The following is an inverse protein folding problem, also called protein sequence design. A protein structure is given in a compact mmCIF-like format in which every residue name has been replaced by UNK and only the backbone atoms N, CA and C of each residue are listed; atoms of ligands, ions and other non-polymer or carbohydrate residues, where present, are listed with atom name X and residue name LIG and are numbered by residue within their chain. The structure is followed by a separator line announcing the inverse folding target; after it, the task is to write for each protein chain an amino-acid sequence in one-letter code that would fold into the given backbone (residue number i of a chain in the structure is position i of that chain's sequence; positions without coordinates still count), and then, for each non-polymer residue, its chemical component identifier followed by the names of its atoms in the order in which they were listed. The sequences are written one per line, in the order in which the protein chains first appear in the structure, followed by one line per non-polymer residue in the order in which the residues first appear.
data_IF_459381128870
#
_entry.id   IF_459381128870
#
_cell.length_a   1.000
_cell.length_b   1.000
_cell.length_c   1.000
_cell.angle_alpha   90.00
_cell.angle_beta   90.00
_cell.angle_gamma   90.00
#
_symmetry.space_group_name_H-M   'P 1'
#
loop_
_entity.id
_entity.type
_entity.pdbx_description
1 polymer ?
#
# COMPACT_ATOMS: atom_id res chain seq x y z
N UNK A 1 -0.46 -13.50 26.07
CA UNK A 1 -1.85 -14.10 25.40
C UNK A 1 -3.19 -12.98 25.51
N UNK A 2 -3.77 -12.93 24.16
CA UNK A 2 -4.89 -12.28 24.57
C UNK A 2 -5.95 -13.70 23.98
N UNK A 3 -7.48 -13.08 25.28
CA UNK A 3 -7.65 -15.13 25.71
C UNK A 3 -9.16 -14.55 25.02
N UNK A 4 -9.50 -13.47 23.84
CA UNK A 4 -10.95 -13.19 23.80
C UNK A 4 -11.17 -13.85 21.91
N UNK A 5 -12.11 -13.39 21.75
CA UNK A 5 -12.51 -13.78 20.40
C UNK A 5 -13.01 -12.01 19.82
N UNK A 6 -12.24 -12.02 19.12
CA UNK A 6 -13.06 -10.50 18.92
C UNK A 6 -13.54 -10.35 17.54
N UNK A 7 -14.85 -9.43 17.59
CA UNK A 7 -15.34 -9.19 16.25
C UNK A 7 -15.11 -7.55 16.17
N UNK A 8 -14.98 -8.02 14.34
CA UNK A 8 -14.53 -6.65 14.18
C UNK A 8 -16.26 -6.30 13.40
N UNK A 9 -16.45 -4.64 13.64
CA UNK A 9 -17.88 -4.43 13.17
C UNK A 9 -17.74 -4.18 11.93
N UNK A 10 -18.83 -4.61 11.49
CA UNK A 10 -19.31 -4.98 9.42
C UNK A 10 -18.85 -2.71 9.29
N UNK A 11 -18.07 -3.01 8.19
CA UNK A 11 -17.46 -1.66 7.51
C UNK A 11 -18.51 -1.55 6.59
N UNK A 12 -19.05 0.03 6.62
CA UNK A 12 -19.92 0.91 5.95
C UNK A 12 -18.66 1.81 4.54
N UNK A 13 -19.30 2.10 3.58
CA UNK A 13 -18.08 2.48 2.46
C UNK A 13 -18.13 3.91 3.15
N UNK A 14 -16.72 4.46 2.58
CA UNK A 14 -16.19 5.85 2.94
C UNK A 14 -16.78 6.52 2.23
N UNK A 15 -17.91 7.87 2.66
CA UNK A 15 -18.36 8.88 1.68
C UNK A 15 -17.46 9.75 0.99
N UNK A 16 -17.89 10.02 -0.06
CA UNK A 16 -17.12 10.46 -0.95
C UNK A 16 -17.48 12.33 -1.15
N UNK A 17 -16.52 12.81 -0.49
CA UNK A 17 -16.51 14.36 0.15
C UNK A 17 -16.85 15.04 -1.83
N UNK A 18 -17.72 16.41 -1.53
CA UNK A 18 -18.16 16.99 -2.80
C UNK A 18 -17.62 17.95 -3.58
N UNK A 19 -16.51 18.38 -2.25
CA UNK A 19 -15.53 19.69 -3.00
C UNK A 19 -16.21 21.33 -3.52
N UNK A 20 -17.47 20.85 -2.98
CA UNK A 20 -18.05 22.60 -3.38
C UNK A 20 -17.52 23.59 -3.17
N UNK A 21 -18.27 24.73 -3.62
CA UNK A 21 -18.00 26.33 -3.36
C UNK A 21 -17.63 26.66 -1.95
N UNK A 22 -16.59 26.64 -1.69
CA UNK A 22 -16.08 27.07 -0.23
C UNK A 22 -15.93 25.84 0.75
N UNK A 23 -16.75 24.74 0.53
CA UNK A 23 -15.98 23.60 1.53
C UNK A 23 -14.50 23.82 2.09
N UNK A 24 -14.76 23.22 3.08
CA UNK A 24 -13.48 23.06 3.95
C UNK A 24 -12.59 21.69 3.35
N UNK A 25 -12.93 20.46 2.81
CA UNK A 25 -11.98 19.84 1.86
C UNK A 25 -11.69 20.53 0.67
N UNK A 26 -12.47 21.55 0.23
CA UNK A 26 -11.70 21.87 -1.27
C UNK A 26 -10.51 23.00 -0.71
N UNK A 27 -10.51 23.70 -0.03
CA UNK A 27 -10.32 24.88 0.85
C UNK A 27 -9.12 24.33 0.87
N UNK A 28 -9.08 23.07 1.96
CA UNK A 28 -7.66 22.50 1.88
C UNK A 28 -7.14 21.66 1.05
N UNK A 29 -7.82 21.03 0.11
CA UNK A 29 -7.20 20.58 -1.25
C UNK A 29 -6.17 21.58 -1.44
N UNK A 30 -6.51 23.07 -1.77
CA UNK A 30 -6.35 23.84 -3.03
C UNK A 30 -5.05 24.17 -1.71
N UNK A 31 -4.61 24.04 -0.82
CA UNK A 31 -3.30 24.43 -0.08
C UNK A 31 -2.72 23.20 -0.33
N UNK A 32 -2.93 22.10 0.33
CA UNK A 32 -2.18 20.94 0.30
C UNK A 32 -1.28 21.04 -1.68
N UNK A 33 -2.48 21.36 -2.53
CA UNK A 33 -1.74 20.85 -3.57
C UNK A 33 -0.60 22.30 -4.45
N UNK A 34 -1.06 23.60 -3.49
CA UNK A 34 0.20 24.79 -3.90
C UNK A 34 1.24 24.15 -3.05
N UNK A 35 1.24 23.55 -1.82
CA UNK A 35 2.46 23.12 -1.11
C UNK A 35 2.57 21.79 -1.66
N UNK A 36 2.60 20.96 -2.39
CA UNK A 36 2.98 19.88 -3.15
C UNK A 36 3.74 20.43 -4.23
N UNK A 37 3.27 21.45 -4.57
CA UNK A 37 3.74 21.99 -6.28
C UNK A 37 5.20 22.77 -5.71
N UNK A 38 5.45 23.52 -4.90
CA UNK A 38 6.42 24.45 -4.14
C UNK A 38 7.48 23.92 -3.98
N UNK A 39 7.13 22.57 -3.62
CA UNK A 39 8.26 21.52 -3.52
C UNK A 39 8.76 20.38 -4.20
N UNK A 40 10.25 20.21 -4.43
CA UNK A 40 11.18 19.24 -5.22
C UNK A 40 10.74 18.15 -4.40
N UNK A 41 10.63 17.02 -4.45
CA UNK A 41 10.83 15.98 -3.53
C UNK A 41 11.26 15.11 -4.09
N UNK A 42 12.30 14.34 -3.38
CA UNK A 42 12.97 13.22 -3.37
C UNK A 42 12.52 12.34 -3.05
N UNK A 43 12.18 10.92 -3.81
CA UNK A 43 12.15 9.59 -3.11
C UNK A 43 12.49 8.24 -3.88
N UNK A 44 13.06 7.93 -2.54
CA UNK A 44 13.62 6.71 -2.54
C UNK A 44 13.03 5.37 -2.63
N UNK A 45 13.57 4.27 -2.80
CA UNK A 45 12.66 3.19 -3.03
C UNK A 45 12.93 2.46 -1.04
N UNK A 46 11.56 2.04 -0.75
CA UNK A 46 11.91 1.74 0.38
C UNK A 46 11.99 0.38 0.64
N UNK A 47 13.06 0.11 0.99
CA UNK A 47 13.46 -1.44 1.13
C UNK A 47 13.83 -2.13 2.55
N UNK A 48 13.17 -2.58 3.64
CA UNK A 48 13.26 -2.98 4.88
C UNK A 48 13.09 -1.82 5.46
N UNK A 49 14.46 -1.17 6.69
CA UNK A 49 14.13 0.08 7.16
C UNK A 49 14.78 1.10 6.84
N UNK A 50 15.37 0.76 5.71
CA UNK A 50 15.99 1.76 4.84
C UNK A 50 15.46 2.70 3.63
N UNK A 51 16.08 3.86 3.42
CA UNK A 51 15.47 4.42 2.20
C UNK A 51 16.82 4.02 1.06
N UNK A 52 16.44 3.44 0.06
CA UNK A 52 17.58 3.44 -0.85
C UNK A 52 17.46 4.40 -2.21
N UNK A 53 18.52 4.86 -2.18
CA UNK A 53 19.00 6.07 -2.88
C UNK A 53 19.67 6.01 -4.39
N UNK A 54 19.82 6.22 -5.31
CA UNK A 54 20.71 5.81 -6.35
C UNK A 54 21.16 6.69 -7.57
N UNK A 55 21.92 6.66 -7.79
CA UNK A 55 22.51 7.92 -9.02
C UNK A 55 21.89 8.15 -9.95
N UNK A 56 20.88 7.11 -10.70
CA UNK A 56 20.21 7.31 -11.62
C UNK A 56 17.98 7.99 -11.20
N UNK A 57 18.66 8.90 -11.34
CA UNK A 57 17.02 10.02 -10.75
C UNK A 57 16.32 10.04 -12.01
N UNK A 58 15.12 10.03 -12.08
CA UNK A 58 13.95 9.99 -13.04
C UNK A 58 12.62 11.43 -12.57
N UNK A 59 13.13 12.39 -12.90
CA UNK A 59 11.93 13.76 -12.79
C UNK A 59 10.53 12.88 -12.73
N UNK A 60 9.74 13.43 -12.11
CA UNK A 60 8.25 13.56 -11.87
C UNK A 60 7.43 14.87 -12.28
N UNK A 61 6.76 14.45 -13.24
CA UNK A 61 6.22 15.78 -13.71
C UNK A 61 4.58 15.59 -13.69
N UNK A 62 3.35 16.36 -13.13
CA UNK A 62 1.86 16.22 -13.56
C UNK A 62 1.89 15.89 -15.63
N UNK A 63 1.11 15.41 -15.53
CA UNK A 63 0.59 15.07 -17.21
C UNK A 63 0.00 15.84 -17.61
N UNK A 64 -0.52 16.97 -17.04
CA UNK A 64 -1.64 18.00 -17.58
C UNK A 64 -0.63 19.27 -17.21
N UNK A 65 0.71 19.20 -16.58
CA UNK A 65 1.75 20.29 -17.18
C UNK A 65 3.25 20.20 -16.69
N UNK A 66 3.56 19.41 -17.88
CA UNK A 66 4.65 18.73 -18.14
C UNK A 66 5.96 19.47 -17.93
N UNK A 67 5.93 20.48 -17.69
CA UNK A 67 6.85 21.97 -17.44
C UNK A 67 7.47 22.14 -16.00
N UNK A 68 6.12 21.16 -15.59
CA UNK A 68 6.48 21.43 -13.53
C UNK A 68 6.95 19.72 -13.20
N UNK A 69 8.09 20.79 -12.98
CA UNK A 69 9.04 19.26 -11.74
C UNK A 69 8.67 19.57 -10.31
N UNK A 70 7.81 18.06 -10.03
CA UNK A 70 7.38 17.81 -8.67
C UNK A 70 8.73 17.69 -7.57
N UNK A 71 9.19 16.64 -8.75
CA UNK A 71 10.93 16.18 -7.64
C UNK A 71 11.28 14.87 -8.34
N UNK A 72 12.01 13.83 -8.10
CA UNK A 72 12.95 12.59 -8.41
C UNK A 72 12.65 11.39 -8.07
N UNK A 73 12.16 10.28 -8.73
CA UNK A 73 12.47 8.91 -8.00
C UNK A 73 13.77 8.43 -7.81
N UNK A 74 14.18 7.21 -7.26
CA UNK A 74 15.44 7.06 -7.57
C UNK A 74 15.36 5.61 -8.45
N UNK A 75 15.24 5.32 -9.46
CA UNK A 75 15.68 4.20 -10.43
C UNK A 75 16.72 3.31 -9.76
N UNK A 76 16.05 1.76 -9.57
CA UNK A 76 16.93 0.59 -9.18
C UNK A 76 17.07 0.17 -10.26
N UNK A 77 17.65 -1.23 -10.09
CA UNK A 77 18.58 -2.23 -11.16
C UNK A 77 18.03 -3.36 -10.41
N UNK A 78 18.74 -4.70 -10.97
CA UNK A 78 18.25 -6.24 -10.31
C UNK A 78 18.64 -5.93 -8.81
N UNK A 79 20.41 -5.79 -8.79
CA UNK A 79 20.19 -5.61 -7.27
C UNK A 79 19.52 -5.35 -6.06
N UNK A 80 18.31 -4.26 -6.11
CA UNK A 80 17.97 -3.53 -5.50
C UNK A 80 16.62 -4.62 -5.28
N UNK A 81 16.27 -5.46 -6.95
CA UNK A 81 15.38 -6.25 -6.82
C UNK A 81 15.41 -7.52 -5.80
N UNK A 82 16.88 -7.83 -5.50
CA UNK A 82 17.27 -8.83 -4.73
C UNK A 82 17.37 -8.52 -3.32
N UNK A 83 17.70 -7.33 -3.32
CA UNK A 83 17.59 -6.81 -1.70
C UNK A 83 16.19 -6.63 -0.86
N UNK A 84 15.10 -6.38 -1.71
CA UNK A 84 13.93 -6.11 -1.64
C UNK A 84 13.03 -7.53 -1.24
N UNK A 85 13.53 -8.66 -2.19
CA UNK A 85 13.20 -10.04 -1.76
C UNK A 85 13.49 -10.43 0.12
N UNK A 86 15.11 -10.22 0.06
CA UNK A 86 16.16 -10.77 0.84
C UNK A 86 14.97 -9.99 2.40
N UNK A 87 14.75 -8.83 1.89
CA UNK A 87 14.16 -8.19 3.02
C UNK A 87 12.88 -8.42 3.32
N UNK A 88 12.35 -8.94 2.43
CA UNK A 88 10.36 -9.72 2.74
C UNK A 88 10.59 -10.67 3.33
N UNK A 89 11.60 -11.66 2.73
CA UNK A 89 11.76 -13.07 3.33
C UNK A 89 12.72 -13.00 4.95
N UNK A 90 13.46 -11.79 5.37
CA UNK A 90 13.95 -11.63 7.08
C UNK A 90 12.67 -11.58 7.55
N UNK A 91 12.04 -10.36 7.26
CA UNK A 91 10.52 -9.86 7.65
C UNK A 91 9.57 -11.29 7.98
N UNK A 92 9.11 -12.25 6.91
CA UNK A 92 8.39 -13.05 6.60
C UNK A 92 7.98 -13.54 7.86
N UNK A 93 8.71 -14.35 8.99
CA UNK A 93 8.44 -15.12 10.21
C UNK A 93 8.04 -14.27 11.17
N UNK A 94 8.57 -13.11 11.29
CA UNK A 94 8.22 -12.37 12.23
C UNK A 94 6.46 -11.44 12.10
N UNK A 95 5.90 -11.38 10.64
CA UNK A 95 4.97 -11.13 10.32
C UNK A 95 4.03 -12.36 10.23
N UNK A 96 4.66 -13.00 9.66
CA UNK A 96 3.20 -14.31 9.80
C UNK A 96 2.56 -14.67 11.30
N UNK A 97 3.65 -14.86 11.76
CA UNK A 97 3.17 -15.09 13.64
C UNK A 97 2.98 -14.17 14.01
N UNK A 98 2.85 -12.80 13.94
CA UNK A 98 1.78 -12.00 14.61
C UNK A 98 0.49 -12.22 14.45
N UNK A 99 0.10 -12.26 15.62
CA UNK A 99 -1.77 -12.01 15.78
C UNK A 99 -2.76 -11.80 14.66
N UNK A 100 -3.35 -12.22 13.40
CA UNK A 100 -4.05 -11.55 12.66
C UNK A 100 -4.17 -10.24 13.15
N UNK A 101 -5.14 -9.91 14.02
CA UNK A 101 -6.22 -8.93 14.85
C UNK A 101 -4.98 -7.58 14.88
N UNK A 102 -3.72 -7.70 15.17
CA UNK A 102 -2.77 -7.03 15.12
C UNK A 102 -2.00 -6.47 13.99
N UNK A 103 -2.05 -7.44 12.85
CA UNK A 103 -2.06 -7.25 11.77
C UNK A 103 -3.08 -6.54 10.88
N UNK A 104 -4.12 -6.77 11.38
CA UNK A 104 -5.66 -6.13 10.59
C UNK A 104 -5.62 -4.24 11.68
N UNK A 105 -5.52 -4.62 12.52
CA UNK A 105 -5.20 -3.34 13.01
C UNK A 105 -3.96 -1.84 12.24
N UNK A 106 -3.14 -2.46 11.94
CA UNK A 106 -2.58 -1.33 11.17
C UNK A 106 -3.24 -1.42 9.88
N UNK A 107 -4.03 -2.21 9.24
CA UNK A 107 -4.81 -1.68 7.42
C UNK A 107 -5.40 -0.68 8.26
N UNK A 108 -6.67 -0.96 9.78
CA UNK A 108 -7.49 0.03 10.03
C UNK A 108 -6.86 1.37 10.30
N UNK A 109 -5.62 1.24 10.92
CA UNK A 109 -5.17 2.96 11.17
C UNK A 109 -4.63 3.45 10.04
N UNK A 110 -4.45 2.52 9.00
CA UNK A 110 -3.53 3.29 7.48
C UNK A 110 -5.14 4.09 6.88
N UNK A 111 -6.50 3.01 7.11
CA UNK A 111 -7.83 3.40 6.55
C UNK A 111 -8.11 4.78 7.68
N UNK A 112 -7.90 5.09 9.17
CA UNK A 112 -8.34 6.42 9.37
C UNK A 112 -7.67 7.32 9.12
N UNK A 113 -6.10 6.98 9.19
CA UNK A 113 -5.06 7.96 8.14
C UNK A 113 -5.26 8.82 7.26
N UNK A 114 -5.72 7.70 6.45
CA UNK A 114 -6.15 8.67 4.92
C UNK A 114 -7.60 9.08 5.24
N UNK A 115 -8.32 9.06 5.35
CA UNK A 115 -9.91 9.11 6.07
C UNK A 115 -9.94 10.68 6.89
N UNK A 116 -8.85 10.86 7.52
CA UNK A 116 -8.40 12.16 7.97
C UNK A 116 -7.56 12.64 7.70
N UNK A 117 -6.00 12.70 7.93
CA UNK A 117 -5.45 13.78 8.22
C UNK A 117 -4.61 13.91 6.29
N UNK A 118 -4.47 12.61 6.12
CA UNK A 118 -4.16 12.02 4.83
C UNK A 118 -5.03 12.46 3.98
N UNK A 119 -6.13 12.77 3.66
CA UNK A 119 -7.11 12.37 2.93
C UNK A 119 -6.49 13.30 1.36
N UNK A 120 -6.53 14.91 2.02
CA UNK A 120 -5.92 15.48 0.68
C UNK A 120 -4.90 15.77 0.22
N UNK A 121 -3.68 14.83 0.90
CA UNK A 121 -2.26 14.68 0.06
C UNK A 121 -2.66 13.46 -0.44
N UNK A 122 -3.42 12.21 -0.29
CA UNK A 122 -3.72 10.96 -1.13
C UNK A 122 -4.59 11.64 -2.53
N UNK A 123 -5.32 12.26 -2.60
CA UNK A 123 -6.02 13.40 -3.72
C UNK A 123 -4.97 14.12 -4.12
N UNK A 124 -4.43 15.05 -3.83
CA UNK A 124 -3.46 15.79 -4.25
C UNK A 124 -2.47 15.28 -5.15
N UNK A 125 -1.72 14.11 -4.25
CA UNK A 125 -0.46 13.34 -5.15
C UNK A 125 -0.87 12.53 -5.98
N UNK A 126 -1.89 11.70 -6.12
CA UNK A 126 -2.92 11.26 -7.30
C UNK A 126 -3.05 12.69 -8.66
N UNK A 127 -3.93 13.49 -8.14
CA UNK A 127 -4.30 14.72 -8.63
C UNK A 127 -2.58 15.08 -9.87
N UNK A 128 -1.75 15.36 -8.89
CA UNK A 128 -0.56 15.90 -9.56
C UNK A 128 0.03 14.90 -10.51
N UNK A 129 0.13 13.22 -9.63
CA UNK A 129 1.21 12.32 -10.64
C UNK A 129 0.50 11.67 -11.59
N UNK A 130 -1.11 11.74 -11.45
CA UNK A 130 -1.60 10.65 -12.63
C UNK A 130 -3.16 11.62 -13.41
N UNK A 131 -2.81 13.05 -12.86
CA UNK A 131 -3.96 14.18 -13.95
C UNK A 131 -5.30 13.86 -13.77
N UNK A 132 -5.45 12.89 -12.60
CA UNK A 132 -7.30 12.96 -12.35
C UNK A 132 -7.55 14.16 -11.99
N UNK A 133 -8.83 14.38 -12.14
CA UNK A 133 -9.78 15.24 -11.60
C UNK A 133 -10.37 15.15 -9.85
N UNK A 134 -10.16 16.28 -8.87
CA UNK A 134 -10.66 15.76 -7.48
C UNK A 134 -11.54 14.90 -7.41
N UNK A 135 -12.83 14.77 -8.09
CA UNK A 135 -14.02 13.52 -8.23
C UNK A 135 -12.96 12.34 -8.27
N UNK A 136 -12.18 12.83 -9.29
CA UNK A 136 -11.77 10.99 -9.67
C UNK A 136 -10.43 10.04 -8.68
N UNK A 137 -9.78 11.53 -8.01
CA UNK A 137 -8.84 11.41 -7.35
C UNK A 137 -9.46 10.28 -5.69
N UNK A 138 -10.81 11.30 -5.45
CA UNK A 138 -11.61 10.98 -4.17
C UNK A 138 -12.00 9.67 -4.03
N UNK A 139 -12.55 9.65 -5.45
CA UNK A 139 -13.40 8.21 -5.73
C UNK A 139 -12.22 6.65 -5.60
N UNK A 140 -11.28 7.30 -6.20
CA UNK A 140 -9.75 6.27 -5.59
C UNK A 140 -8.58 6.01 -4.39
N UNK A 141 -7.98 7.44 -4.54
CA UNK A 141 -6.70 7.32 -3.78
C UNK A 141 -7.53 7.50 -2.49
N UNK A 142 -9.09 8.10 -2.01
CA UNK A 142 -9.66 8.49 -1.04
C UNK A 142 -9.94 7.24 -0.27
N UNK A 143 -11.48 7.32 -1.15
CA UNK A 143 -12.92 5.90 -0.51
C UNK A 143 -12.98 5.01 -1.42
N UNK A 144 -12.33 4.35 -2.32
CA UNK A 144 -11.95 2.91 -3.11
C UNK A 144 -10.43 2.41 -2.18
N UNK A 145 -9.53 3.01 -1.65
CA UNK A 145 -8.34 2.50 -0.77
C UNK A 145 -9.25 2.22 0.51
N UNK A 146 -9.85 3.37 1.57
CA UNK A 146 -9.98 3.23 2.54
C UNK A 146 -11.30 1.90 2.58
N UNK A 147 -11.49 2.01 2.03
CA UNK A 147 -12.88 0.93 2.02
C UNK A 147 -11.93 -1.04 1.68
N UNK A 148 -11.15 -0.89 0.73
CA UNK A 148 -10.41 -1.95 0.81
C UNK A 148 -9.37 -2.07 1.73
N UNK A 149 -9.20 -1.49 2.71
CA UNK A 149 -8.41 -1.79 3.76
C UNK A 149 -9.62 -2.09 4.66
N UNK A 150 -10.39 -1.19 5.17
CA UNK A 150 -11.58 -1.84 5.92
C UNK A 150 -12.10 -3.19 5.34
N UNK A 151 -12.55 -3.52 3.77
CA UNK A 151 -13.64 -3.97 3.92
C UNK A 151 -12.59 -5.91 4.08
N UNK A 152 -11.44 -5.67 3.32
CA UNK A 152 -10.38 -6.63 3.21
C UNK A 152 -10.39 -7.48 4.64
N UNK A 153 -10.38 -6.37 5.87
CA UNK A 153 -9.89 -6.89 7.71
C UNK A 153 -11.19 -7.30 7.88
N UNK A 154 -12.37 -7.55 7.10
CA UNK A 154 -13.68 -7.37 7.49
C UNK A 154 -13.58 -9.17 6.75
N UNK A 155 -13.30 -8.82 5.31
CA UNK A 155 -13.75 -10.42 4.73
C UNK A 155 -12.71 -11.55 5.08
N UNK A 156 -11.22 -10.76 6.32
CA UNK A 156 -10.36 -11.96 6.58
C UNK A 156 -10.96 -12.62 7.78
N UNK A 157 -11.45 -11.50 8.77
CA UNK A 157 -12.25 -12.27 9.81
C UNK A 157 -13.48 -13.05 9.20
N UNK A 158 -14.28 -12.82 8.29
CA UNK A 158 -15.16 -13.76 7.76
C UNK A 158 -14.45 -15.21 7.39
N UNK A 159 -13.16 -15.39 6.84
CA UNK A 159 -12.15 -16.36 6.21
C UNK A 159 -12.24 -17.25 7.43
N UNK A 160 -11.41 -16.45 8.33
CA UNK A 160 -11.34 -17.40 9.31
C UNK A 160 -11.76 -17.81 10.51
N UNK A 161 -12.96 -17.36 10.17
CA UNK A 161 -14.52 -17.95 11.45
C UNK A 161 -14.72 -19.41 10.38
N UNK A 162 -14.74 -19.13 9.32
CA UNK A 162 -15.23 -20.80 8.33
C UNK A 162 -14.24 -21.89 8.92
N UNK A 163 -15.28 -23.04 9.79
CA UNK A 163 -14.09 -24.12 10.48
C UNK A 163 -15.29 -25.34 10.16
N UNK A 164 -14.97 -26.41 10.11
CA UNK A 164 -15.04 -27.52 9.84
C UNK A 164 -15.83 -28.14 10.79
N UNK A 165 -16.71 -29.12 10.79
CA UNK A 165 -17.33 -30.04 11.58
C UNK A 165 -16.73 -31.26 12.42
N UNK A 166 -16.74 -31.07 13.40
CA UNK A 166 -16.53 -32.14 14.12
C UNK A 166 -17.10 -33.59 14.75
N UNK A 167 -16.95 -34.42 14.46
CA UNK A 167 -17.82 -35.70 14.88
C UNK A 167 -17.68 -36.12 16.50
N UNK A 168 -18.46 -37.23 16.57
CA UNK A 168 -17.86 -37.13 18.25
C UNK A 168 -17.22 -38.23 18.03
N UNK A 169 -15.77 -37.42 19.10
CA UNK A 169 -14.85 -38.17 19.66
C UNK A 169 -13.50 -37.35 19.20
N UNK A 170 -14.01 -36.79 17.67
CA UNK A 170 -12.56 -35.80 17.01
C UNK A 170 -13.28 -34.50 17.27
N UNK A 171 -11.62 -33.75 16.65
CA UNK A 171 -12.00 -32.64 16.96
C UNK A 171 -10.92 -31.82 15.55
N UNK A 172 -11.89 -30.97 14.89
CA UNK A 172 -11.47 -30.76 13.54
C UNK A 172 -10.82 -29.08 13.60
N UNK A 173 -10.17 -28.34 13.42
CA UNK A 173 -9.63 -27.60 12.79
C UNK A 173 -9.09 -26.78 11.51
N UNK A 174 -9.16 -26.07 10.82
CA UNK A 174 -8.73 -25.15 9.68
C UNK A 174 -7.74 -24.07 9.80
N UNK A 175 -6.31 -23.90 9.60
CA UNK A 175 -5.51 -22.94 9.81
C UNK A 175 -5.06 -22.79 8.26
N UNK A 176 -6.06 -21.49 8.20
CA UNK A 176 -5.09 -20.78 7.24
C UNK A 176 -3.99 -20.05 7.23
N UNK A 177 -2.94 -20.61 6.35
CA UNK A 177 -1.52 -20.39 6.14
C UNK A 177 -1.55 -19.02 5.25
N UNK A 178 -0.31 -18.47 5.20
CA UNK A 178 -0.02 -17.24 4.27
C UNK A 178 0.71 -18.39 3.19
N UNK A 179 1.23 -17.41 2.34
CA UNK A 179 1.54 -18.53 1.03
C UNK A 179 3.36 -18.26 1.54
N UNK A 180 4.19 -19.42 1.57
CA UNK A 180 5.56 -19.55 1.55
C UNK A 180 6.51 -18.70 0.59
N UNK A 181 7.50 -18.06 0.98
CA UNK A 181 8.30 -17.01 0.39
C UNK A 181 7.76 -15.86 0.26
N UNK A 182 7.86 -15.19 -1.41
CA UNK A 182 7.29 -13.46 -1.40
C UNK A 182 6.31 -13.38 -2.41
N UNK A 183 5.52 -12.29 -2.15
CA UNK A 183 4.75 -12.05 -3.32
C UNK A 183 5.43 -10.64 -4.05
N UNK A 184 4.65 -10.92 -5.25
CA UNK A 184 5.30 -9.76 -6.38
C UNK A 184 3.72 -9.15 -6.68
N UNK A 185 3.95 -7.98 -5.93
CA UNK A 185 2.86 -6.55 -6.69
C UNK A 185 3.24 -5.98 -7.53
N UNK A 186 2.92 -5.98 -8.73
CA UNK A 186 2.91 -4.82 -10.02
C UNK A 186 1.45 -4.44 -10.19
N UNK A 187 1.62 -3.00 -9.88
CA UNK A 187 0.18 -1.95 -9.79
C UNK A 187 0.16 -0.94 -11.04
N UNK A 188 -0.93 -0.68 -11.67
CA UNK A 188 -0.80 0.00 -12.78
C UNK A 188 -1.06 1.36 -12.43
N UNK A 189 -1.14 2.11 -13.31
CA UNK A 189 -1.17 3.56 -12.72
C UNK A 189 -2.46 4.43 -12.76
N UNK A 190 -3.64 3.74 -13.09
CA UNK A 190 -4.87 4.14 -13.15
C UNK A 190 -5.61 4.54 -11.98
N UNK A 191 -5.04 3.50 -11.11
CA UNK A 191 -5.81 3.99 -9.86
C UNK A 191 -4.88 3.54 -8.67
N UNK A 192 -4.84 5.01 -7.65
CA UNK A 192 -3.81 4.53 -6.65
C UNK A 192 -4.50 3.67 -5.22
N UNK A 193 -6.05 3.21 -5.52
CA UNK A 193 -6.33 2.01 -4.91
C UNK A 193 -6.25 1.15 -5.04
N UNK A 194 -5.81 0.53 -6.44
CA UNK A 194 -5.51 -0.53 -6.49
C UNK A 194 -4.00 -1.09 -6.52
N UNK A 195 -3.06 0.20 -6.39
CA UNK A 195 -1.45 0.55 -6.08
C UNK A 195 -1.59 0.20 -4.71
N UNK A 196 -2.38 0.31 -3.81
CA UNK A 196 -1.67 -0.07 -2.20
C UNK A 196 -2.65 -1.12 -1.82
N UNK A 197 -3.66 -2.01 -2.98
CA UNK A 197 -4.84 -2.74 -2.03
C UNK A 197 -3.73 -4.19 -2.90
N UNK A 198 -3.01 -4.17 -3.89
CA UNK A 198 -2.36 -5.38 -4.15
C UNK A 198 -1.69 -5.64 -3.28
N UNK A 199 -0.32 -4.81 -2.82
CA UNK A 199 0.34 -5.30 -1.77
C UNK A 199 -0.21 -5.13 -0.39
N UNK A 200 -1.08 -4.27 0.15
CA UNK A 200 -1.48 -4.52 1.43
C UNK A 200 -2.70 -6.00 1.54
N UNK A 201 -3.44 -6.63 0.26
CA UNK A 201 -3.92 -7.31 1.25
C UNK A 201 -3.71 -8.69 0.87
N UNK A 202 -2.10 -8.66 0.24
CA UNK A 202 -1.25 -9.85 0.13
C UNK A 202 -0.97 -10.06 1.74
N UNK A 203 -0.45 -8.66 2.08
CA UNK A 203 0.19 -8.29 3.21
C UNK A 203 -0.30 -8.98 4.88
N UNK A 204 -2.15 -8.47 4.78
CA UNK A 204 -2.71 -8.37 5.40
C UNK A 204 -3.12 -10.10 5.73
N UNK A 205 -3.00 -10.87 4.76
CA UNK A 205 -3.04 -12.60 5.28
C UNK A 205 -1.93 -12.87 5.38
N UNK A 206 -1.03 -12.17 6.25
CA UNK A 206 0.27 -12.52 6.57
C UNK A 206 1.72 -12.91 5.23
N UNK A 207 1.17 -12.34 4.53
CA UNK A 207 2.50 -12.38 3.25
C UNK A 207 3.83 -11.37 3.31
N UNK A 208 4.55 -11.42 3.09
CA UNK A 208 5.70 -10.46 2.46
C UNK A 208 5.36 -10.01 0.92
N UNK A 209 6.20 -8.43 0.80
CA UNK A 209 5.78 -8.34 -0.23
C UNK A 209 6.53 -7.61 -1.36
N UNK A 210 7.11 -7.72 -2.21
CA UNK A 210 8.29 -7.12 -3.24
C UNK A 210 7.30 -5.80 -3.90
N UNK A 211 7.14 -4.93 -3.62
CA UNK A 211 6.00 -4.27 -4.49
C UNK A 211 6.75 -3.20 -5.66
N UNK A 212 6.24 -3.32 -7.11
CA UNK A 212 6.85 -2.12 -8.07
C UNK A 212 5.19 -1.59 -8.36
N UNK A 213 5.34 -0.70 -8.13
CA UNK A 213 4.41 0.42 -8.85
C UNK A 213 5.08 1.25 -10.53
N UNK A 214 3.77 1.67 -11.04
CA UNK A 214 4.05 2.26 -12.17
C UNK A 214 4.61 3.57 -12.13
N UNK A 215 5.61 3.67 -12.70
CA UNK A 215 6.51 5.03 -13.21
C UNK A 215 5.64 6.04 -12.39
N UNK A 216 4.57 6.45 -13.41
CA UNK A 216 3.63 7.05 -13.50
C UNK A 216 2.49 7.58 -12.52
N UNK A 217 2.73 6.81 -10.96
CA UNK A 217 1.99 6.45 -10.14
C UNK A 217 3.15 6.60 -8.66
N UNK A 218 4.39 6.76 -9.01
CA UNK A 218 5.34 6.88 -7.87
C UNK A 218 4.95 7.54 -7.02
N UNK A 219 4.54 9.14 -7.61
CA UNK A 219 3.81 10.10 -6.21
C UNK A 219 3.27 9.87 -5.30
N UNK A 220 1.51 9.32 -5.66
CA UNK A 220 1.21 8.85 -4.85
C UNK A 220 1.48 7.51 -4.41
N UNK A 221 2.30 6.52 -4.63
CA UNK A 221 2.48 5.36 -3.83
C UNK A 221 3.31 6.05 -2.80
N UNK A 222 4.75 6.16 -2.87
CA UNK A 222 5.04 6.63 -2.09
C UNK A 222 4.38 7.38 -1.20
N UNK A 223 3.51 8.10 -1.34
CA UNK A 223 2.68 8.48 -0.01
C UNK A 223 2.22 7.79 0.90
N UNK A 224 1.57 6.65 0.29
CA UNK A 224 0.58 5.81 0.83
C UNK A 224 2.02 4.33 1.52
N UNK A 225 3.03 4.06 1.02
CA UNK A 225 4.21 3.75 2.02
C UNK A 225 4.58 4.32 3.31
N UNK A 226 4.82 5.84 2.91
CA UNK A 226 4.73 6.59 4.47
C UNK A 226 3.61 6.50 5.19
N UNK A 227 2.35 6.42 4.61
CA UNK A 227 1.03 6.31 5.65
C UNK A 227 1.33 5.12 6.16
N UNK A 228 1.71 3.87 5.82
CA UNK A 228 1.57 2.43 6.28
C UNK A 228 2.97 2.17 7.43
N UNK A 229 4.12 2.99 7.05
CA UNK A 229 4.82 2.89 8.06
C UNK A 229 4.52 4.08 9.31
N UNK A 230 3.98 5.05 9.25
CA UNK A 230 2.95 5.37 10.20
C UNK A 230 2.15 4.87 10.73
N UNK A 231 1.54 4.06 10.40
CA UNK A 231 0.37 3.22 10.85
C UNK A 231 1.26 1.76 11.41
N UNK A 232 1.70 1.34 11.37
CA UNK A 232 3.09 0.71 12.27
C UNK A 232 3.45 -0.57 11.23
N UNK A 233 3.42 -0.94 10.32
CA UNK A 233 3.45 -1.32 8.91
C UNK A 233 5.11 -2.17 9.24
N UNK A 234 5.61 -2.77 9.67
CA UNK A 234 6.72 -3.61 9.91
C UNK A 234 7.87 -3.42 9.03
N UNK A 235 9.21 -3.21 8.82
CA UNK A 235 10.20 -2.92 8.01
C UNK A 235 10.61 -4.35 7.28
N UNK A 236 10.37 -3.99 6.00
CA UNK A 236 10.28 -5.68 4.99
C UNK A 236 8.87 -6.17 4.88
N UNK A 237 7.82 -5.55 5.39
CA UNK A 237 6.58 -6.23 5.06
C UNK A 237 5.70 -6.25 3.43
N UNK A 238 6.14 -4.07 3.30
CA UNK A 238 6.05 -4.47 1.89
C UNK A 238 7.66 -3.36 1.50
N UNK A 239 7.92 -4.07 0.10
CA UNK A 239 9.19 -3.08 -0.09
C UNK A 239 8.75 -2.91 -1.26
N UNK A 240 8.89 -1.19 -1.22
CA UNK A 240 8.32 -0.46 -2.41
C UNK A 240 9.71 0.16 -3.47
N UNK A 241 10.14 -0.68 -5.05
CA UNK A 241 11.05 -0.52 -5.56
C UNK A 241 10.71 0.07 -6.50
N UNK A 242 11.70 1.23 -7.37
CA UNK A 242 11.36 1.24 -8.43
C UNK A 242 12.30 0.62 -9.96
N UNK A 243 11.82 -0.59 -10.43
CA UNK A 243 12.75 -0.65 -11.36
C UNK A 243 11.97 -1.43 -12.94
N UNK A 244 12.59 -1.18 -14.11
CA UNK A 244 12.00 -1.79 -15.12
C UNK A 244 11.05 -3.32 -15.16
N UNK A 245 9.97 -2.76 -15.33
CA UNK A 245 9.24 -4.33 -15.69
C UNK A 245 10.35 -5.60 -16.34
N UNK A 246 10.82 -5.87 -17.60
CA UNK A 246 11.67 -6.80 -17.68
C UNK A 246 12.65 -7.46 -16.45
N UNK A 247 13.73 -6.53 -15.98
CA UNK A 247 14.46 -6.81 -14.93
C UNK A 247 13.77 -7.40 -13.29
N UNK A 248 12.86 -6.75 -13.47
CA UNK A 248 12.18 -7.03 -11.96
C UNK A 248 11.30 -8.74 -12.61
N UNK A 249 11.13 -8.65 -13.52
CA UNK A 249 10.16 -10.31 -14.09
C UNK A 249 11.41 -11.22 -13.89
N UNK A 250 13.06 -10.91 -14.70
CA UNK A 250 13.64 -11.51 -14.91
C UNK A 250 13.94 -11.99 -13.00
N UNK A 251 14.47 -11.56 -12.21
CA UNK A 251 14.62 -11.98 -11.22
C UNK A 251 14.03 -12.34 -10.54
N UNK A 252 12.50 -11.93 -10.36
CA UNK A 252 11.54 -12.69 -9.33
C UNK A 252 10.98 -13.54 -9.74
N UNK A 253 10.63 -14.20 -11.07
CA UNK A 253 10.03 -15.44 -11.44
C UNK A 253 11.02 -16.52 -11.18
N UNK A 254 12.74 -16.01 -11.67
CA UNK A 254 13.45 -17.12 -11.20
C UNK A 254 14.03 -17.32 -9.70
N UNK A 255 13.40 -16.69 -9.26
CA UNK A 255 13.83 -17.25 -7.56
C UNK A 255 12.69 -18.26 -6.94
N UNK A 256 13.59 -18.94 -6.27
CA UNK A 256 13.31 -20.40 -5.67
C UNK A 256 11.60 -20.09 -4.44
N UNK A 257 11.96 -18.49 -3.93
CA UNK A 257 10.91 -18.34 -3.08
C UNK A 257 9.75 -17.43 -3.26
N UNK A 258 9.82 -17.47 -4.91
CA UNK A 258 8.34 -17.20 -5.56
C UNK A 258 7.18 -17.44 -5.38
N UNK A 259 6.38 -16.87 -4.57
CA UNK A 259 5.15 -17.87 -3.99
C UNK A 259 4.31 -17.85 -5.24
#
# INVERSE_FOLDING_TARGET
MNNGHYSLPLPANETVLSYTHGSPEKNRLKDVLKELKSKKIDVPMYIGSKEVRTNNKIEMHPPHETKHLLGHFHMGNAKHVKMAIDAALAAKKNWENMPWESRAAIFLKAADLIAGKYRPYMNGTTMLGQSKTVFQAEIDSACELIDFLRFNVHFLSEIYKQQPVSSPGIHNRLEYRPLEGFVLAVTPFNFTAIGGNLPASAALCGNTVVWKCANTQVYSAQMFMQIMKEAGLPDGVINLIYVDGPTLGEVCFKHPDFA
#
